data_IF_278978431411
#
_entry.id   IF_278978431411
#
_cell.length_a   1.000
_cell.length_b   1.000
_cell.length_c   1.000
_cell.angle_alpha   90.00
_cell.angle_beta   90.00
_cell.angle_gamma   90.00
#
_symmetry.space_group_name_H-M   'P 1'
#
loop_
_entity.id
_entity.type
_entity.pdbx_description
1 polymer ?
#
# COMPACT_ATOMS: atom_id res chain seq x y z
N UNK A 1 -6.51 18.04 3.33
CA UNK A 1 -6.59 19.69 4.14
C UNK A 1 -7.13 19.02 5.47
N UNK A 2 -6.36 20.03 6.07
CA UNK A 2 -6.79 20.15 7.71
C UNK A 2 -7.85 20.92 7.86
N UNK A 3 -8.83 20.63 8.73
CA UNK A 3 -9.59 21.15 9.17
C UNK A 3 -9.17 22.54 10.23
N UNK A 4 -9.76 23.79 10.68
CA UNK A 4 -9.25 24.87 11.61
C UNK A 4 -9.76 24.50 13.02
N UNK A 5 -9.49 24.28 14.25
CA UNK A 5 -9.92 24.16 15.47
C UNK A 5 -11.70 24.73 15.59
N UNK A 6 -11.82 25.70 15.17
CA UNK A 6 -13.30 26.20 15.26
C UNK A 6 -14.08 25.49 14.20
N UNK A 7 -13.85 25.02 12.72
CA UNK A 7 -14.21 23.84 12.21
C UNK A 7 -14.93 22.38 12.61
N UNK A 8 -13.60 21.93 13.23
CA UNK A 8 -13.84 20.52 13.82
C UNK A 8 -14.60 21.13 15.21
N UNK A 9 -14.76 21.64 15.79
CA UNK A 9 -15.74 22.03 16.93
C UNK A 9 -17.06 22.00 16.48
N UNK A 10 -17.21 22.90 15.22
CA UNK A 10 -18.67 23.17 14.67
C UNK A 10 -18.99 21.78 14.69
N UNK A 11 -18.56 20.89 13.67
CA UNK A 11 -18.94 19.68 13.11
C UNK A 11 -19.26 18.83 13.99
N UNK A 12 -18.28 19.02 15.51
CA UNK A 12 -18.44 17.88 16.48
C UNK A 12 -19.84 17.93 17.02
N UNK A 13 -19.76 19.46 17.44
CA UNK A 13 -21.34 19.84 17.90
C UNK A 13 -22.42 19.32 17.21
N UNK A 14 -22.39 19.81 16.01
CA UNK A 14 -23.33 19.41 14.84
C UNK A 14 -23.70 17.56 15.00
N UNK A 15 -22.41 17.27 14.86
CA UNK A 15 -22.63 15.28 15.18
C UNK A 15 -23.34 15.11 16.10
N UNK A 16 -23.23 15.49 17.47
CA UNK A 16 -23.70 15.06 18.27
C UNK A 16 -25.23 15.36 18.36
N UNK A 17 -25.76 16.49 17.57
CA UNK A 17 -27.14 16.96 17.50
C UNK A 17 -28.02 15.88 16.64
N UNK A 18 -26.95 14.98 15.62
CA UNK A 18 -27.89 13.51 14.63
C UNK A 18 -27.67 13.07 15.28
N UNK A 19 -26.77 12.46 16.56
CA UNK A 19 -27.08 11.29 17.14
C UNK A 19 -25.94 10.43 17.04
N UNK A 20 -24.86 10.72 16.43
CA UNK A 20 -23.73 9.95 16.18
C UNK A 20 -22.99 9.32 17.25
N UNK A 21 -22.41 8.34 17.57
CA UNK A 21 -21.53 7.41 18.25
C UNK A 21 -19.73 8.47 18.67
N UNK A 22 -19.57 8.27 19.35
CA UNK A 22 -18.39 9.25 20.04
C UNK A 22 -16.90 8.28 18.98
N UNK A 23 -17.00 7.53 18.69
CA UNK A 23 -16.36 6.68 17.50
C UNK A 23 -16.56 7.65 16.42
N UNK A 24 -17.61 7.34 15.65
CA UNK A 24 -18.23 8.16 14.34
C UNK A 24 -17.60 9.77 14.50
N UNK A 25 -17.84 10.33 15.60
CA UNK A 25 -16.84 11.79 15.92
C UNK A 25 -15.74 11.75 15.26
N UNK A 26 -14.92 10.99 16.52
CA UNK A 26 -13.70 10.79 16.43
C UNK A 26 -13.12 10.59 15.14
N UNK A 27 -13.71 9.74 14.26
CA UNK A 27 -13.46 8.86 12.85
C UNK A 27 -13.49 10.34 12.01
N UNK A 28 -15.11 11.09 12.35
CA UNK A 28 -14.54 12.71 11.05
C UNK A 28 -14.32 13.34 11.36
N UNK A 29 -13.23 13.44 12.38
CA UNK A 29 -12.77 14.71 13.19
C UNK A 29 -10.98 14.52 12.29
N UNK A 30 -10.50 12.92 11.96
CA UNK A 30 -9.39 12.58 11.35
C UNK A 30 -9.77 12.20 9.74
N UNK A 31 -10.88 12.31 9.35
CA UNK A 31 -10.92 12.30 8.09
C UNK A 31 -11.59 10.64 7.46
N UNK A 32 -11.68 10.20 8.36
CA UNK A 32 -12.56 8.97 8.20
C UNK A 32 -14.03 9.05 7.66
N UNK A 33 -14.55 8.94 6.81
CA UNK A 33 -15.49 8.48 6.20
C UNK A 33 -16.22 7.81 6.13
N UNK A 34 -15.73 6.58 7.04
CA UNK A 34 -16.74 4.91 6.88
C UNK A 34 -15.62 4.08 7.75
N UNK A 35 -16.20 3.27 8.30
CA UNK A 35 -15.90 1.81 8.94
C UNK A 35 -16.63 0.50 8.62
N UNK A 36 -15.71 -0.41 8.33
CA UNK A 36 -16.45 -1.50 7.81
C UNK A 36 -15.62 -2.63 8.64
N UNK A 37 -16.10 -3.74 9.32
CA UNK A 37 -15.16 -4.84 9.90
C UNK A 37 -15.12 -6.33 9.21
N UNK A 38 -14.14 -6.53 8.70
CA UNK A 38 -14.22 -8.20 8.19
C UNK A 38 -13.84 -9.29 8.74
N UNK A 39 -14.28 -10.07 8.66
CA UNK A 39 -13.50 -11.47 9.02
C UNK A 39 -12.64 -11.86 7.68
N UNK A 40 -11.36 -12.49 8.32
CA UNK A 40 -10.37 -12.83 6.87
C UNK A 40 -9.80 -14.47 7.26
N UNK A 41 -10.30 -15.45 6.39
CA UNK A 41 -9.80 -16.59 6.13
C UNK A 41 -8.73 -16.74 5.65
N UNK A 42 -7.70 -16.27 4.84
CA UNK A 42 -6.50 -15.93 4.27
C UNK A 42 -5.76 -14.96 4.92
N UNK A 43 -4.71 -15.36 5.91
CA UNK A 43 -3.87 -14.47 6.68
C UNK A 43 -2.99 -13.49 5.18
N UNK A 44 -3.03 -14.31 4.39
CA UNK A 44 -2.03 -13.27 2.78
C UNK A 44 -2.73 -12.00 2.59
N UNK A 45 -4.22 -12.45 2.05
CA UNK A 45 -5.12 -11.55 1.88
C UNK A 45 -5.65 -10.19 3.43
N UNK A 46 -5.35 -10.80 4.45
CA UNK A 46 -5.52 -9.57 5.42
C UNK A 46 -4.35 -8.51 5.45
N UNK A 47 -3.36 -9.20 5.18
CA UNK A 47 -2.05 -8.56 4.80
C UNK A 47 -1.61 -7.56 4.13
N UNK A 48 -2.63 -8.24 2.86
CA UNK A 48 -2.86 -6.99 1.23
C UNK A 48 -3.76 -5.79 2.22
N UNK A 49 -4.77 -5.99 2.17
CA UNK A 49 -5.78 -5.49 2.64
C UNK A 49 -4.94 -4.32 3.65
N UNK A 50 -4.17 -4.72 5.00
CA UNK A 50 -3.95 -3.86 5.34
C UNK A 50 -2.80 -2.89 5.02
N UNK A 51 -1.76 -3.28 3.46
CA UNK A 51 -1.10 -2.71 2.86
C UNK A 51 -1.94 -1.62 1.79
N UNK A 52 -3.34 -1.68 1.76
CA UNK A 52 -3.81 -0.70 0.28
C UNK A 52 -4.19 0.38 1.50
N UNK A 53 -4.88 -0.35 3.29
CA UNK A 53 -5.30 0.83 4.11
C UNK A 53 -4.35 1.98 4.61
N UNK A 54 -2.84 1.31 4.74
CA UNK A 54 -1.38 2.02 4.94
C UNK A 54 -1.44 2.94 3.84
N UNK A 55 -1.19 2.52 2.78
CA UNK A 55 -0.82 3.24 1.42
C UNK A 55 -2.04 4.18 1.21
N UNK A 56 -3.14 4.14 1.59
CA UNK A 56 -4.18 5.02 1.43
C UNK A 56 -3.76 6.52 2.67
N UNK A 57 -3.55 6.08 3.58
CA UNK A 57 -3.43 7.00 4.83
C UNK A 57 -2.09 7.91 4.49
N UNK A 58 -1.24 7.19 4.44
CA UNK A 58 0.53 7.63 3.54
C UNK A 58 0.30 8.54 2.49
N UNK A 59 -0.79 8.03 1.77
CA UNK A 59 -1.18 9.23 0.53
C UNK A 59 -1.55 10.22 0.92
N UNK A 60 -2.88 10.66 1.63
CA UNK A 60 -3.50 11.21 2.38
C UNK A 60 -2.80 11.99 3.44
N UNK A 61 -2.04 12.01 4.07
CA UNK A 61 -0.83 12.50 5.05
C UNK A 61 0.14 13.07 3.82
N UNK A 62 0.31 12.64 2.49
CA UNK A 62 1.24 13.76 1.93
C UNK A 62 0.59 14.23 1.05
N UNK A 63 -0.69 14.61 1.09
CA UNK A 63 -1.16 15.42 -0.34
C UNK A 63 -2.66 15.94 0.36
N UNK A 64 -3.06 15.67 1.26
CA UNK A 64 -3.88 16.11 2.11
C UNK A 64 -5.14 16.12 1.46
N UNK A 65 -5.43 14.91 0.37
CA UNK A 65 -7.00 14.80 -0.36
C UNK A 65 -6.57 13.17 -0.53
N UNK A 66 -8.16 12.64 -0.80
CA UNK A 66 -7.90 11.12 -1.50
C UNK A 66 -8.21 11.11 -2.72
N UNK A 67 -8.16 9.74 -3.24
CA UNK A 67 -8.37 9.47 -4.66
C UNK A 67 -9.65 9.96 -5.06
N UNK A 68 -11.17 9.54 -3.99
CA UNK A 68 -12.13 9.69 -4.67
C UNK A 68 -12.27 11.71 -5.00
N UNK A 69 -11.98 12.59 -4.02
CA UNK A 69 -11.56 14.24 -3.82
C UNK A 69 -11.30 14.15 -5.15
N UNK A 70 -9.64 13.54 -5.78
CA UNK A 70 -8.78 13.75 -7.12
C UNK A 70 -10.11 13.86 -8.00
N UNK A 71 -11.60 12.74 -7.79
CA UNK A 71 -12.12 12.03 -9.41
C UNK A 71 -13.47 13.21 -8.82
N UNK A 72 -13.88 13.61 -7.87
CA UNK A 72 -14.75 14.24 -8.17
C UNK A 72 -14.92 15.65 -8.42
N UNK A 73 -13.55 16.35 -8.05
CA UNK A 73 -12.93 17.84 -8.48
C UNK A 73 -12.51 17.49 -9.53
N UNK A 74 -12.46 16.42 -10.82
CA UNK A 74 -11.50 16.27 -11.58
C UNK A 74 -10.17 16.90 -11.87
N UNK A 75 -9.59 16.59 -10.94
CA UNK A 75 -7.81 17.00 -11.38
C UNK A 75 -7.34 16.21 -11.90
N UNK A 76 -8.02 15.10 -12.41
CA UNK A 76 -7.22 14.13 -13.59
C UNK A 76 -8.07 13.02 -14.10
N UNK A 77 -7.99 13.65 -15.21
CA UNK A 77 -9.07 12.97 -16.47
C UNK A 77 -8.95 11.01 -16.62
N UNK A 78 -10.05 10.20 -17.11
CA UNK A 78 -10.27 9.17 -17.53
C UNK A 78 -8.75 8.52 -18.54
N UNK A 79 -8.39 9.19 -19.45
CA UNK A 79 -7.19 8.86 -20.02
C UNK A 79 -5.87 8.95 -19.27
N UNK A 80 -5.70 10.27 -18.31
CA UNK A 80 -4.70 9.78 -17.16
C UNK A 80 -4.41 8.98 -16.31
N UNK A 81 -5.46 8.60 -15.86
CA UNK A 81 -5.86 6.90 -14.39
C UNK A 81 -5.00 6.15 -15.51
N UNK A 82 -6.01 5.81 -17.30
CA UNK A 82 -5.24 4.84 -17.90
C UNK A 82 -4.16 4.75 -18.08
N UNK A 83 -3.09 5.92 -18.46
CA UNK A 83 -2.40 6.30 -18.93
C UNK A 83 -0.99 5.74 -17.72
N UNK A 84 -1.47 5.80 -16.09
CA UNK A 84 -0.94 5.47 -15.13
C UNK A 84 -0.92 4.74 -14.68
N UNK A 85 -2.30 3.75 -14.97
CA UNK A 85 -2.00 2.38 -14.59
C UNK A 85 -1.01 1.42 -15.36
N UNK A 86 -0.99 1.78 -16.89
CA UNK A 86 -0.62 1.59 -17.56
C UNK A 86 1.25 1.22 -17.58
N UNK A 87 1.73 2.49 -17.18
CA UNK A 87 3.10 2.99 -16.51
C UNK A 87 3.22 1.97 -15.03
N UNK A 88 2.48 1.81 -14.69
CA UNK A 88 2.40 0.87 -12.96
C UNK A 88 2.81 -0.66 -13.15
N UNK A 89 1.82 -1.23 -14.50
CA UNK A 89 1.79 -2.24 -14.91
C UNK A 89 3.37 -2.80 -15.36
N UNK A 90 3.51 -1.79 -16.38
CA UNK A 90 4.92 -1.52 -17.10
C UNK A 90 6.06 -1.85 -16.24
N UNK A 91 6.00 -1.38 -15.19
CA UNK A 91 6.75 -1.29 -13.97
C UNK A 91 7.09 -2.07 -12.85
N UNK A 92 5.69 -2.95 -12.51
CA UNK A 92 5.62 -4.42 -12.14
C UNK A 92 6.64 -5.29 -12.97
N UNK A 93 6.26 -5.61 -14.21
CA UNK A 93 7.09 -6.17 -15.15
C UNK A 93 8.44 -5.93 -15.00
N UNK A 94 8.77 -5.36 -15.32
CA UNK A 94 10.31 -4.84 -15.00
C UNK A 94 10.89 -5.30 -12.83
N UNK A 95 9.83 -4.93 -12.44
CA UNK A 95 10.71 -5.77 -10.94
C UNK A 95 10.54 -6.92 -11.40
N UNK A 96 9.57 -7.51 -11.31
CA UNK A 96 9.51 -9.44 -11.69
C UNK A 96 10.72 -10.01 -12.43
N UNK A 97 10.78 -9.32 -13.53
CA UNK A 97 12.27 -9.49 -14.47
C UNK A 97 13.06 -9.40 -13.54
N UNK A 98 13.67 -8.02 -12.83
CA UNK A 98 15.03 -7.91 -12.29
C UNK A 98 14.73 -9.38 -10.87
N UNK A 99 13.28 -9.16 -10.37
CA UNK A 99 13.70 -9.96 -8.90
C UNK A 99 14.46 -11.70 -9.67
N UNK A 100 13.90 -12.24 -11.08
CA UNK A 100 13.95 -13.46 -11.68
C UNK A 100 15.73 -12.76 -11.93
N UNK A 101 16.09 -12.66 -12.30
CA UNK A 101 17.41 -12.16 -13.08
C UNK A 101 18.40 -12.47 -11.42
N UNK A 102 18.16 -11.70 -10.01
CA UNK A 102 18.54 -11.76 -9.32
C UNK A 102 18.49 -12.75 -8.78
N UNK A 103 17.38 -13.72 -9.05
CA UNK A 103 17.73 -15.46 -8.07
C UNK A 103 18.24 -16.09 -8.89
N UNK A 104 18.50 -15.90 -9.96
CA UNK A 104 18.84 -16.57 -11.21
C UNK A 104 20.86 -16.74 -10.78
N UNK A 105 20.91 -15.48 -10.77
CA UNK A 105 22.47 -15.01 -9.87
C UNK A 105 22.52 -15.66 -8.84
N UNK A 106 21.81 -15.71 -7.81
CA UNK A 106 22.26 -16.28 -6.68
C UNK A 106 22.00 -18.13 -6.94
N UNK A 107 21.27 -18.60 -7.65
CA UNK A 107 20.68 -20.27 -8.43
C UNK A 107 22.93 -20.38 -8.80
N UNK A 108 22.99 -19.15 -10.05
CA UNK A 108 24.76 -19.85 -10.32
C UNK A 108 25.17 -19.85 -9.26
N UNK A 109 25.97 -18.90 -8.35
CA UNK A 109 26.42 -18.37 -7.40
C UNK A 109 26.42 -19.71 -6.20
N UNK A 110 25.40 -20.03 -6.16
CA UNK A 110 25.19 -21.15 -5.15
C UNK A 110 25.59 -22.35 -5.59
N UNK A 111 25.59 -22.81 -6.67
CA UNK A 111 26.10 -24.01 -7.91
C UNK A 111 27.30 -23.97 -7.72
N UNK A 112 28.33 -22.36 -8.37
CA UNK A 112 29.47 -22.41 -8.03
C UNK A 112 30.26 -23.44 -6.77
N UNK A 113 29.77 -22.24 -5.67
CA UNK A 113 30.28 -22.65 -4.45
C UNK A 113 29.93 -23.87 -4.13
N UNK A 114 28.87 -24.92 -4.86
CA UNK A 114 28.97 -26.32 -4.37
C UNK A 114 30.42 -26.55 -5.23
N UNK A 115 30.55 -26.58 -6.31
CA UNK A 115 31.15 -27.14 -7.24
C UNK A 115 32.93 -26.92 -6.61
N UNK A 116 33.21 -25.83 -6.49
CA UNK A 116 34.48 -25.62 -5.35
C UNK A 116 34.40 -26.17 -4.26
N UNK A 117 33.42 -26.20 -3.61
CA UNK A 117 33.42 -27.13 -2.48
C UNK A 117 33.82 -28.71 -2.75
N UNK A 118 33.03 -29.11 -3.63
CA UNK A 118 33.32 -30.34 -4.10
C UNK A 118 34.67 -30.94 -4.28
N UNK A 119 35.43 -29.96 -5.13
CA UNK A 119 36.73 -30.09 -5.81
C UNK A 119 37.62 -29.88 -4.43
N UNK A 120 37.70 -29.02 -3.38
CA UNK A 120 38.02 -29.23 -2.73
C UNK A 120 37.98 -30.26 -1.60
N UNK A 121 36.42 -31.26 -1.73
CA UNK A 121 36.66 -32.25 -0.44
C UNK A 121 37.60 -33.46 -1.50
N UNK A 122 37.51 -33.49 -2.75
CA UNK A 122 37.64 -34.92 -3.89
C UNK A 122 39.41 -34.66 -3.41
N UNK A 123 39.85 -33.14 -3.26
CA UNK A 123 41.50 -32.63 -3.10
C UNK A 123 42.25 -33.53 -2.22
N UNK A 124 41.17 -33.67 -0.87
CA UNK A 124 41.32 -34.19 0.45
C UNK A 124 41.65 -35.67 0.50
N UNK A 125 40.98 -36.34 -0.40
CA UNK A 125 40.92 -37.62 -0.44
C UNK A 125 42.32 -38.43 -1.05
N UNK A 126 42.66 -37.75 -1.85
CA UNK A 126 43.97 -37.97 -2.55
C UNK A 126 45.25 -38.01 -1.61
#
# INVERSE_FOLDING_TARGET
MRLKVEQVKWITEHLKKINMSDREIMDAKIGITSRKEYGFRDPVVRNVVDKFVSRSDVGFEKYGSTLDDERRLKMKGLTKYLNDVQEELMDAVLYIQAARDELQDMSEEALISKFEDDEYEASLQE
#
